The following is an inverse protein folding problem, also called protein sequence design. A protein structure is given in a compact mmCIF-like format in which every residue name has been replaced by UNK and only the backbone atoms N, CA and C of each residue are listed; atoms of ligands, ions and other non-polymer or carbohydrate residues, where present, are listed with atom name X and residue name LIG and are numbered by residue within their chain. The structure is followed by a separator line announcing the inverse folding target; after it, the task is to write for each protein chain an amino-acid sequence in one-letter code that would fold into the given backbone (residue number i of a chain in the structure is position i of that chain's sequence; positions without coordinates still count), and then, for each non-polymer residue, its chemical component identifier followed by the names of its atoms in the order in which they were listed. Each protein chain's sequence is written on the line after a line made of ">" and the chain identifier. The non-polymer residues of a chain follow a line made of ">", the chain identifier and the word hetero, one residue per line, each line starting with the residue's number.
data_IF_468382400543
#
_entry.id   IF_468382400543
#
_cell.length_a   1.000
_cell.length_b   1.000
_cell.length_c   1.000
_cell.angle_alpha   90.00
_cell.angle_beta   90.00
_cell.angle_gamma   90.00
#
_symmetry.space_group_name_H-M   'P 1'
#
loop_
_entity.id
_entity.type
_entity.pdbx_description
1 polymer ?
#
# COMPACT_ATOMS: atom_id res chain seq x y z
N UNK A 1 -32.95 -31.29 52.70
CA UNK A 1 -31.84 -31.24 52.02
C UNK A 1 -31.02 -30.40 54.01
N UNK A 2 -31.23 -30.96 54.97
CA UNK A 2 -31.30 -30.05 56.04
C UNK A 2 -29.53 -29.19 55.89
N UNK A 3 -29.44 -27.97 56.14
CA UNK A 3 -28.17 -26.92 56.31
C UNK A 3 -26.85 -27.76 56.61
N UNK A 4 -27.70 -28.61 57.49
CA UNK A 4 -26.66 -29.49 58.39
C UNK A 4 -25.65 -31.03 57.91
N UNK A 5 -25.49 -31.16 56.07
CA UNK A 5 -25.33 -32.40 55.29
C UNK A 5 -24.38 -31.68 54.46
N UNK A 6 -24.14 -30.44 54.31
CA UNK A 6 -23.67 -29.94 53.52
C UNK A 6 -21.87 -29.67 53.41
N UNK A 7 -20.83 -29.91 53.18
CA UNK A 7 -19.60 -29.38 53.34
C UNK A 7 -19.44 -27.85 54.24
N UNK A 8 -18.33 -27.98 54.83
CA UNK A 8 -18.24 -26.86 55.63
C UNK A 8 -17.90 -26.07 54.88
N UNK A 9 -17.10 -26.15 54.05
CA UNK A 9 -16.27 -24.67 52.98
C UNK A 9 -17.80 -24.48 52.13
N UNK A 10 -18.33 -24.91 52.09
CA UNK A 10 -19.95 -24.29 51.10
C UNK A 10 -21.07 -23.38 51.70
N UNK A 11 -21.12 -24.05 53.41
CA UNK A 11 -21.69 -23.24 54.24
C UNK A 11 -21.16 -21.73 54.71
N UNK A 12 -20.00 -22.06 54.69
CA UNK A 12 -19.46 -20.69 55.21
C UNK A 12 -19.63 -19.51 53.74
N UNK A 13 -19.20 -20.12 52.61
CA UNK A 13 -19.61 -19.38 51.47
C UNK A 13 -21.03 -18.72 51.23
N UNK A 14 -21.93 -19.66 51.52
CA UNK A 14 -23.78 -19.40 51.26
C UNK A 14 -23.69 -18.25 52.47
N UNK A 15 -23.07 -18.32 53.74
CA UNK A 15 -23.71 -17.29 54.79
C UNK A 15 -22.47 -16.17 54.39
N UNK A 16 -21.51 -16.06 53.84
CA UNK A 16 -20.86 -15.23 52.78
C UNK A 16 -22.14 -14.52 51.58
N UNK A 17 -22.03 -14.81 50.76
CA UNK A 17 -22.91 -14.23 49.62
C UNK A 17 -24.29 -13.81 50.02
N UNK A 18 -25.17 -14.86 51.24
CA UNK A 18 -26.37 -14.22 51.89
C UNK A 18 -26.00 -12.41 52.18
N UNK A 19 -25.19 -12.79 53.04
CA UNK A 19 -25.29 -11.63 53.75
C UNK A 19 -24.41 -10.33 52.91
N UNK A 20 -23.95 -10.97 51.78
CA UNK A 20 -23.45 -9.85 50.58
C UNK A 20 -24.52 -9.27 49.77
N UNK A 21 -25.06 -9.82 49.40
CA UNK A 21 -26.46 -9.84 48.40
C UNK A 21 -27.52 -8.98 49.85
N UNK A 22 -27.66 -8.74 50.63
CA UNK A 22 -28.38 -8.60 51.67
C UNK A 22 -28.21 -6.78 51.59
N UNK A 23 -26.56 -6.49 52.05
CA UNK A 23 -26.22 -5.15 51.58
C UNK A 23 -26.48 -4.76 49.90
N UNK A 24 -26.57 -5.67 49.40
CA UNK A 24 -26.48 -4.88 47.90
C UNK A 24 -28.18 -4.78 47.52
N UNK A 25 -28.84 -5.47 48.02
CA UNK A 25 -30.44 -5.34 48.30
C UNK A 25 -31.07 -3.69 48.91
N UNK A 26 -30.28 -3.64 50.18
CA UNK A 26 -30.49 -2.51 50.79
C UNK A 26 -30.22 -1.83 50.58
N UNK A 27 -28.96 -1.48 50.04
CA UNK A 27 -28.39 -0.11 49.54
C UNK A 27 -28.19 -0.10 47.61
N UNK A 28 -29.26 -0.42 47.22
CA UNK A 28 -28.87 -0.57 45.48
C UNK A 28 -28.24 0.46 44.86
N UNK A 29 -29.15 1.77 44.71
CA UNK A 29 -28.43 2.59 43.84
C UNK A 29 -27.00 2.59 44.46
N UNK A 30 -26.26 2.92 45.66
CA UNK A 30 -25.06 2.94 46.50
C UNK A 30 -24.22 2.07 45.82
N UNK A 31 -24.36 1.17 45.81
CA UNK A 31 -23.53 0.26 44.97
C UNK A 31 -23.23 0.06 44.07
N UNK A 32 -24.36 0.53 43.02
CA UNK A 32 -24.39 0.57 41.58
C UNK A 32 -23.36 1.79 41.51
N UNK A 33 -23.74 2.82 42.11
CA UNK A 33 -22.36 3.90 42.03
C UNK A 33 -21.18 3.68 42.00
N UNK A 34 -20.87 3.05 43.51
CA UNK A 34 -19.43 2.23 44.03
C UNK A 34 -18.40 1.92 42.83
N UNK A 35 -19.26 0.73 42.71
CA UNK A 35 -18.96 -0.05 41.19
C UNK A 35 -18.69 0.56 39.89
N UNK A 36 -19.43 1.66 39.44
CA UNK A 36 -19.43 2.24 38.40
C UNK A 36 -17.67 3.29 39.37
N UNK A 37 -17.65 3.73 39.83
CA UNK A 37 -16.35 4.38 40.46
C UNK A 37 -15.35 3.75 40.55
N UNK A 38 -15.66 2.46 41.01
CA UNK A 38 -14.24 1.73 41.43
C UNK A 38 -13.74 1.43 40.05
N UNK A 39 -14.44 0.62 38.70
CA UNK A 39 -14.12 0.69 37.52
C UNK A 39 -13.67 1.55 36.69
N UNK A 40 -14.35 3.26 37.05
CA UNK A 40 -13.42 4.09 36.34
C UNK A 40 -11.89 4.22 37.34
N UNK A 41 -12.02 4.20 38.58
CA UNK A 41 -10.66 4.41 39.61
C UNK A 41 -9.33 3.15 38.66
N UNK A 42 -9.74 1.94 38.75
CA UNK A 42 -8.91 0.90 38.49
C UNK A 42 -8.72 1.00 36.56
N UNK A 43 -9.53 1.82 35.84
CA UNK A 43 -9.25 2.07 34.34
C UNK A 43 -7.90 3.25 34.12
N UNK A 44 -8.03 3.69 35.45
CA UNK A 44 -7.50 5.30 35.42
C UNK A 44 -5.89 4.62 36.51
N UNK A 45 -5.73 3.65 36.77
CA UNK A 45 -4.24 3.06 36.46
C UNK A 45 -3.41 2.80 35.87
N UNK A 46 -4.50 2.07 34.73
CA UNK A 46 -3.69 1.82 32.90
C UNK A 46 -2.96 3.08 32.72
N UNK A 47 -3.62 3.93 32.54
CA UNK A 47 -3.00 5.62 32.12
C UNK A 47 -1.66 5.67 32.92
N UNK A 48 -1.08 4.97 33.84
CA UNK A 48 -0.19 5.50 35.43
C UNK A 48 0.75 4.60 35.08
N UNK A 49 0.85 3.61 34.06
CA UNK A 49 1.54 2.56 34.33
C UNK A 49 2.85 2.46 32.97
N UNK A 50 3.84 2.81 33.12
CA UNK A 50 4.83 3.10 32.39
C UNK A 50 5.82 2.06 32.65
N UNK A 51 5.57 1.14 30.65
CA UNK A 51 5.97 0.05 30.47
C UNK A 51 7.69 0.49 30.27
N UNK A 52 8.49 -0.69 30.35
CA UNK A 52 9.96 -0.38 30.30
C UNK A 52 9.91 -1.89 29.77
N UNK A 53 11.39 -1.85 28.61
CA UNK A 53 11.44 -3.08 27.72
C UNK A 53 12.67 -3.10 27.45
N UNK A 54 13.45 -3.85 27.87
CA UNK A 54 15.16 -4.29 27.34
C UNK A 54 14.87 -5.54 26.15
N UNK A 55 14.88 -4.87 25.17
CA UNK A 55 15.23 -5.76 23.75
C UNK A 55 16.48 -6.73 23.90
N UNK A 56 17.49 -6.00 24.52
CA UNK A 56 18.56 -6.60 24.21
C UNK A 56 19.12 -8.36 24.86
N UNK A 57 18.51 -8.25 26.30
CA UNK A 57 18.47 -9.35 27.18
C UNK A 57 17.41 -9.78 27.67
N UNK A 58 16.23 -8.83 27.56
CA UNK A 58 14.91 -9.38 28.54
C UNK A 58 14.23 -10.54 27.73
N UNK A 59 14.76 -11.11 26.36
CA UNK A 59 14.00 -11.80 25.85
C UNK A 59 14.62 -13.51 25.32
N UNK A 60 16.19 -13.16 25.74
CA UNK A 60 16.60 -14.37 25.90
C UNK A 60 17.16 -15.03 27.46
N UNK A 61 16.97 -16.33 27.75
CA UNK A 61 17.57 -16.80 29.27
C UNK A 61 18.84 -16.48 28.94
N UNK A 62 19.20 -15.93 30.38
CA UNK A 62 20.61 -15.32 30.86
C UNK A 62 21.64 -16.21 30.56
N UNK A 63 21.73 -17.77 30.39
CA UNK A 63 22.38 -18.63 30.04
C UNK A 63 22.48 -18.77 28.41
N UNK A 64 21.63 -18.85 27.62
CA UNK A 64 21.88 -19.23 26.56
C UNK A 64 22.87 -19.20 25.26
N UNK A 65 23.17 -20.46 24.16
CA UNK A 65 24.16 -20.63 23.82
C UNK A 65 24.10 -19.52 22.76
N UNK A 66 23.03 -18.63 22.47
CA UNK A 66 23.30 -17.13 21.83
C UNK A 66 23.87 -16.40 22.02
N UNK A 67 23.89 -16.19 23.56
CA UNK A 67 24.60 -14.90 24.03
C UNK A 67 26.19 -15.65 24.03
N UNK A 68 26.51 -16.49 24.05
CA UNK A 68 27.79 -17.38 23.93
C UNK A 68 28.72 -16.86 22.66
N UNK A 69 27.97 -17.41 21.69
CA UNK A 69 27.83 -17.12 20.15
C UNK A 69 27.81 -15.82 20.17
N UNK A 70 27.24 -14.78 20.68
CA UNK A 70 27.40 -13.04 20.25
C UNK A 70 28.62 -13.03 20.86
N UNK A 71 29.16 -13.29 22.08
CA UNK A 71 30.49 -13.12 22.75
C UNK A 71 31.59 -13.22 21.47
N UNK A 72 31.52 -14.27 21.09
CA UNK A 72 32.92 -15.41 19.87
C UNK A 72 32.09 -14.04 18.68
N UNK A 73 31.03 -14.37 17.97
CA UNK A 73 30.90 -13.26 16.70
C UNK A 73 31.42 -11.73 16.79
N UNK A 74 31.30 -11.13 18.44
CA UNK A 74 31.90 -9.70 18.59
C UNK A 74 33.59 -9.52 18.61
N UNK A 75 34.19 -11.03 18.75
CA UNK A 75 35.24 -11.62 19.21
C UNK A 75 36.38 -11.45 17.79
N UNK A 76 35.52 -11.84 16.99
CA UNK A 76 36.16 -12.43 15.56
C UNK A 76 35.30 -11.98 14.29
N UNK A 77 34.78 -10.73 14.22
CA UNK A 77 33.76 -10.31 13.56
C UNK A 77 34.04 -8.52 13.43
N UNK A 78 34.47 -8.00 12.11
CA UNK A 78 34.72 -6.65 12.26
C UNK A 78 34.09 -5.56 13.22
N UNK A 79 33.71 -6.09 13.94
CA UNK A 79 32.56 -5.14 15.08
C UNK A 79 31.20 -5.53 15.40
N UNK A 80 30.92 -5.18 16.11
CA UNK A 80 29.04 -4.75 16.02
C UNK A 80 28.76 -3.74 14.73
N UNK A 81 27.37 -4.60 14.10
CA UNK A 81 26.48 -3.61 13.64
C UNK A 81 26.27 -2.60 13.52
N UNK A 82 26.57 -1.40 13.67
CA UNK A 82 26.38 -0.09 14.49
C UNK A 82 25.23 0.52 13.70
N UNK A 83 23.99 0.48 14.02
CA UNK A 83 22.73 0.74 13.60
C UNK A 83 22.29 2.10 14.44
N UNK A 84 22.09 3.49 13.84
CA UNK A 84 21.78 4.39 15.04
C UNK A 84 20.37 4.42 14.16
N UNK A 85 19.57 3.70 14.55
CA UNK A 85 17.77 4.53 14.51
C UNK A 85 17.67 5.67 15.22
N UNK A 86 17.44 6.88 14.14
CA UNK A 86 17.07 7.88 14.31
C UNK A 86 15.31 8.00 14.51
N UNK A 87 14.15 7.97 15.49
CA UNK A 87 13.18 7.91 15.15
C UNK A 87 13.10 9.35 15.42
N UNK A 88 12.67 9.88 13.90
CA UNK A 88 12.21 11.32 13.65
C UNK A 88 10.62 11.63 14.27
N UNK A 89 10.19 12.31 15.02
CA UNK A 89 8.59 12.42 15.47
C UNK A 89 8.70 14.09 15.15
N UNK A 90 7.65 14.26 14.88
CA UNK A 90 6.98 15.69 14.14
C UNK A 90 7.14 16.28 15.58
N UNK A 91 7.60 17.40 15.92
CA UNK A 91 7.79 18.47 17.25
C UNK A 91 6.59 18.74 18.13
N UNK A 92 5.62 19.00 16.94
CA UNK A 92 3.93 19.10 17.37
C UNK A 92 3.03 18.16 17.58
N UNK A 93 3.68 16.74 17.35
CA UNK A 93 2.88 15.61 17.38
C UNK A 93 1.99 15.31 15.96
N UNK A 94 2.07 16.14 14.95
CA UNK A 94 1.66 15.46 14.15
C UNK A 94 2.26 14.88 13.29
N UNK A 95 1.63 14.65 11.96
CA UNK A 95 2.05 13.57 11.03
C UNK A 95 3.79 13.89 10.23
N UNK A 96 4.95 12.82 10.05
CA UNK A 96 6.14 13.00 9.87
C UNK A 96 6.06 13.26 8.42
N UNK A 97 4.93 12.70 7.61
CA UNK A 97 4.70 12.89 5.92
C UNK A 97 4.50 14.82 5.53
N UNK A 98 4.97 15.31 6.44
CA UNK A 98 4.65 16.72 6.36
C UNK A 98 6.00 17.26 5.68
N UNK A 99 6.29 18.03 4.36
CA UNK A 99 6.95 18.48 3.67
C UNK A 99 7.80 19.03 4.37
N UNK A 100 7.55 19.75 5.39
CA UNK A 100 8.56 20.27 5.91
C UNK A 100 9.13 19.84 7.18
N UNK A 101 8.70 18.21 7.36
CA UNK A 101 9.09 17.51 8.76
C UNK A 101 9.88 16.58 7.81
N UNK A 102 9.71 15.84 6.38
CA UNK A 102 10.59 15.26 5.66
C UNK A 102 11.75 16.14 5.20
N UNK A 103 11.97 17.64 4.65
CA UNK A 103 12.71 18.51 4.25
C UNK A 103 13.91 18.44 5.47
N UNK A 104 13.50 18.86 6.52
CA UNK A 104 14.32 18.64 7.92
C UNK A 104 14.65 17.26 8.27
N UNK A 105 13.88 16.15 8.04
CA UNK A 105 14.14 14.48 7.92
C UNK A 105 15.76 14.56 7.48
N UNK A 106 15.76 14.87 6.24
CA UNK A 106 16.46 14.61 4.71
C UNK A 106 17.68 15.83 4.74
N UNK A 107 17.63 16.61 5.68
CA UNK A 107 18.94 17.62 6.03
C UNK A 107 19.41 17.04 7.13
N UNK A 108 18.33 16.10 8.14
CA UNK A 108 19.08 15.61 9.24
C UNK A 108 19.66 14.32 8.74
N UNK A 109 19.26 13.68 7.88
CA UNK A 109 20.10 12.26 7.33
C UNK A 109 21.26 12.87 6.79
N UNK A 110 21.27 13.88 5.79
CA UNK A 110 22.41 14.52 5.10
C UNK A 110 23.53 15.47 6.44
N UNK A 111 23.33 15.98 7.44
CA UNK A 111 23.92 16.12 8.16
C UNK A 111 24.56 15.41 9.20
N UNK A 112 23.65 14.18 9.33
CA UNK A 112 24.53 12.87 9.94
C UNK A 112 25.45 11.71 9.13
N UNK A 113 25.16 12.29 7.90
CA UNK A 113 26.10 11.70 6.67
C UNK A 113 27.57 12.53 6.90
N UNK A 114 27.01 13.52 7.14
CA UNK A 114 28.51 14.64 6.28
C UNK A 114 29.47 15.41 7.21
N UNK A 115 28.39 15.91 8.59
CA UNK A 115 28.81 16.85 9.50
C UNK A 115 29.51 16.21 10.93
N UNK A 116 29.09 14.94 11.31
CA UNK A 116 29.71 14.51 12.29
C UNK A 116 30.93 13.26 12.11
N UNK A 117 31.49 13.81 12.39
CA UNK A 117 33.15 13.08 11.74
C UNK A 117 33.42 12.67 12.89
N UNK A 118 33.75 10.67 12.43
CA UNK A 118 33.86 10.47 13.35
C UNK A 118 35.95 10.07 13.51
N UNK A 119 37.10 10.14 13.93
CA UNK A 119 38.16 9.83 13.64
C UNK A 119 38.88 10.67 12.64
N UNK A 120 38.25 11.98 12.19
CA UNK A 120 38.20 12.85 10.76
C UNK A 120 37.30 12.02 9.40
N UNK A 121 36.61 11.17 9.60
CA UNK A 121 35.62 10.77 8.47
C UNK A 121 34.79 10.86 8.77
N UNK A 122 33.40 11.08 7.86
CA UNK A 122 32.35 11.31 8.00
C UNK A 122 31.52 9.79 7.37
N UNK A 123 30.32 9.78 8.28
CA UNK A 123 29.49 8.51 7.94
C UNK A 123 29.39 8.15 6.85
N UNK A 124 29.51 8.56 5.33
CA UNK A 124 29.70 8.40 4.18
C UNK A 124 31.26 7.57 3.72
N UNK A 125 32.10 8.00 4.69
CA UNK A 125 33.31 8.01 4.55
C UNK A 125 33.55 6.42 4.76
N UNK A 126 32.62 6.11 5.92
CA UNK A 126 33.26 4.81 6.96
C UNK A 126 32.72 4.44 6.93
N UNK A 127 31.17 3.82 6.05
CA UNK A 127 30.18 3.38 5.55
C UNK A 127 30.74 2.40 4.31
N UNK A 128 30.42 1.10 4.83
CA UNK A 128 31.12 0.27 4.23
C UNK A 128 30.09 -0.65 3.24
N UNK A 129 28.79 -0.59 3.66
CA UNK A 129 27.39 -1.68 3.24
C UNK A 129 26.11 -0.72 3.53
N UNK A 130 25.33 -1.06 2.83
CA UNK A 130 23.71 -0.64 2.73
C UNK A 130 23.49 0.84 2.85
N UNK A 131 24.86 1.90 2.57
CA UNK A 131 25.03 3.69 3.34
C UNK A 131 23.77 4.10 2.55
N UNK A 132 23.15 3.85 1.57
CA UNK A 132 21.99 4.47 0.60
C UNK A 132 20.77 4.02 1.31
N UNK A 133 20.30 2.85 2.72
CA UNK A 133 19.50 2.17 2.92
C UNK A 133 17.90 3.21 3.02
N UNK A 134 18.51 4.83 3.27
CA UNK A 134 17.49 5.92 3.39
C UNK A 134 16.25 6.74 1.88
N UNK A 135 17.29 5.79 0.90
CA UNK A 135 16.71 6.47 -0.13
C UNK A 135 15.14 6.20 -0.56
N UNK A 136 14.22 5.65 0.28
CA UNK A 136 12.61 5.53 -0.21
C UNK A 136 12.27 6.92 0.64
N UNK A 137 13.04 7.12 1.69
CA UNK A 137 12.78 8.79 2.52
C UNK A 137 12.65 10.20 1.63
N UNK A 138 13.62 9.90 0.94
CA UNK A 138 13.86 11.21 -0.26
C UNK A 138 13.19 11.16 -1.38
N UNK A 139 12.68 9.59 -1.97
CA UNK A 139 11.04 9.41 -2.76
C UNK A 139 10.08 10.29 -2.01
N UNK A 140 10.18 9.30 -0.88
CA UNK A 140 8.91 10.03 0.33
C UNK A 140 9.05 11.57 0.25
N UNK A 141 9.89 11.77 0.40
CA UNK A 141 9.82 13.53 0.22
C UNK A 141 9.40 14.39 -1.13
N UNK A 142 9.68 13.65 -2.08
CA UNK A 142 8.98 14.10 -3.44
C UNK A 142 7.49 13.73 -3.41
N UNK A 143 7.10 12.58 -2.39
CA UNK A 143 5.42 12.05 -2.38
C UNK A 143 4.95 13.20 -1.76
N UNK A 144 5.95 13.77 -0.69
CA UNK A 144 5.46 14.54 0.40
C UNK A 144 4.73 16.03 -0.05
N UNK A 145 5.16 16.32 -1.17
CA UNK A 145 4.73 17.56 -2.01
C UNK A 145 3.75 18.31 -2.66
N UNK A 146 2.60 16.95 -2.91
CA UNK A 146 1.39 17.22 -3.25
C UNK A 146 0.86 15.58 -2.78
N UNK A 147 0.00 15.75 -3.21
CA UNK A 147 -1.72 14.43 -2.56
C UNK A 147 -1.13 14.03 -4.29
N UNK A 148 -0.73 12.55 -3.95
CA UNK A 148 -0.39 12.17 -5.04
C UNK A 148 -1.99 11.52 -5.80
N UNK A 149 -2.09 11.16 -7.00
CA UNK A 149 -3.10 11.24 -7.68
C UNK A 149 -2.70 9.59 -8.68
N UNK A 150 -3.15 8.81 -8.26
CA UNK A 150 -2.84 7.27 -9.10
C UNK A 150 -4.44 6.62 -9.35
N UNK A 151 -4.28 6.79 -10.88
CA UNK A 151 -5.56 6.31 -11.00
C UNK A 151 -4.68 5.12 -12.29
N UNK A 152 -4.87 3.52 -12.24
CA UNK A 152 -4.80 2.35 -12.79
C UNK A 152 -6.09 1.66 -13.72
N UNK A 153 -5.98 1.64 -15.14
CA UNK A 153 -6.53 0.99 -15.89
C UNK A 153 -6.20 -0.48 -16.57
N UNK A 154 -6.37 -1.54 -16.15
CA UNK A 154 -6.42 -2.55 -17.01
C UNK A 154 -7.48 -3.44 -17.60
N UNK A 155 -6.41 -3.18 -19.06
CA UNK A 155 -6.82 -3.67 -19.78
C UNK A 155 -6.78 -4.84 -20.57
N UNK A 156 -7.77 -5.51 -20.70
CA UNK A 156 -7.59 -7.10 -21.55
C UNK A 156 -8.77 -7.08 -22.83
N UNK A 157 -8.52 -8.00 -23.61
CA UNK A 157 -9.46 -8.54 -24.99
C UNK A 157 -10.52 -8.93 -24.63
N UNK A 158 -11.61 -8.70 -25.04
CA UNK A 158 -12.94 -8.64 -24.95
C UNK A 158 -12.91 -10.44 -25.30
N UNK A 159 -12.44 -10.70 -26.49
CA UNK A 159 -12.82 -12.13 -26.84
C UNK A 159 -11.56 -13.16 -26.47
N UNK A 160 -11.22 -12.53 -24.98
CA UNK A 160 -9.56 -13.15 -24.49
C UNK A 160 -8.69 -13.99 -25.54
N UNK A 161 -8.46 -12.93 -25.85
CA UNK A 161 -7.32 -13.02 -27.23
C UNK A 161 -5.97 -12.00 -26.36
N UNK A 162 -4.88 -12.21 -26.85
CA UNK A 162 -3.62 -11.78 -26.88
C UNK A 162 -3.77 -9.89 -26.75
N UNK A 163 -3.09 -9.10 -25.92
CA UNK A 163 -3.46 -8.02 -25.93
C UNK A 163 -2.39 -7.42 -26.87
N UNK A 164 -1.37 -8.12 -27.50
CA UNK A 164 -0.26 -7.88 -27.97
C UNK A 164 -1.03 -7.14 -29.85
N UNK A 165 -2.03 -8.01 -29.78
CA UNK A 165 -2.35 -7.49 -31.43
C UNK A 165 -2.54 -6.27 -31.89
N UNK A 166 -2.44 -5.41 -33.15
CA UNK A 166 -2.67 -4.11 -33.37
C UNK A 166 -3.76 -3.42 -33.61
N UNK A 167 -4.97 -4.12 -33.33
CA UNK A 167 -5.71 -3.26 -33.00
C UNK A 167 -6.12 -3.10 -31.66
N UNK A 168 -5.76 -4.10 -30.41
CA UNK A 168 -6.00 -3.90 -29.20
C UNK A 168 -5.00 -2.57 -28.68
N UNK A 169 -3.62 -2.79 -29.58
CA UNK A 169 -2.79 -1.99 -28.75
C UNK A 169 -2.99 -0.55 -29.44
N UNK A 170 -3.75 -0.25 -30.57
CA UNK A 170 -4.00 0.53 -31.50
C UNK A 170 -5.21 1.57 -30.35
N UNK A 171 -6.02 1.07 -29.48
CA UNK A 171 -7.33 1.54 -28.94
C UNK A 171 -6.68 1.02 -27.86
N UNK A 172 -5.52 0.77 -27.11
CA UNK A 172 -5.13 1.38 -26.23
C UNK A 172 -4.54 2.54 -26.46
N UNK A 173 -3.58 2.61 -27.03
CA UNK A 173 -3.04 3.87 -27.37
C UNK A 173 -3.77 5.20 -27.20
N UNK A 174 -5.08 5.40 -28.04
CA UNK A 174 -6.31 5.91 -27.76
C UNK A 174 -7.01 5.75 -26.93
N UNK A 175 -6.65 5.15 -25.54
CA UNK A 175 -7.43 5.14 -23.99
C UNK A 175 -6.37 6.36 -23.77
N UNK A 176 -4.91 5.92 -23.93
CA UNK A 176 -4.12 6.63 -23.13
C UNK A 176 -4.04 8.12 -23.41
N UNK A 177 -4.24 8.51 -24.88
CA UNK A 177 -4.75 10.08 -25.40
C UNK A 177 -5.34 10.24 -24.82
N UNK A 178 -6.55 9.63 -24.91
CA UNK A 178 -8.46 10.03 -24.95
C UNK A 178 -8.17 10.71 -23.28
N UNK A 179 -7.58 9.91 -22.53
CA UNK A 179 -7.72 10.22 -20.50
C UNK A 179 -6.41 11.87 -20.88
N UNK A 180 -5.41 11.40 -21.35
CA UNK A 180 -4.45 12.13 -21.43
C UNK A 180 -5.10 13.79 -21.73
N UNK A 181 -5.97 13.95 -22.56
CA UNK A 181 -6.81 15.16 -22.96
C UNK A 181 -8.30 15.45 -23.11
N UNK A 182 -9.06 14.39 -23.00
CA UNK A 182 -10.53 14.61 -22.85
C UNK A 182 -11.11 14.78 -21.72
N UNK A 183 -10.70 14.44 -20.72
CA UNK A 183 -11.14 14.72 -19.32
C UNK A 183 -10.59 15.59 -18.37
N UNK A 184 -10.96 16.55 -18.51
CA UNK A 184 -10.73 18.20 -18.21
C UNK A 184 -11.44 18.22 -16.84
N UNK A 185 -10.54 18.80 -15.88
CA UNK A 185 -11.07 18.66 -14.34
C UNK A 185 -10.62 20.54 -14.20
N UNK A 186 -11.33 21.49 -14.01
CA UNK A 186 -10.91 23.06 -13.92
C UNK A 186 -10.26 23.60 -15.21
N UNK A 187 -10.83 22.88 -16.56
CA UNK A 187 -10.47 23.30 -17.74
C UNK A 187 -9.01 22.90 -17.98
N UNK A 188 -8.46 21.66 -17.47
CA UNK A 188 -7.11 21.72 -17.42
C UNK A 188 -7.07 19.84 -18.18
N UNK A 189 -7.17 19.19 -18.89
CA UNK A 189 -6.78 18.05 -19.01
C UNK A 189 -5.32 17.49 -18.11
N UNK A 190 -5.22 16.13 -18.34
CA UNK A 190 -4.09 15.31 -17.41
C UNK A 190 -2.71 15.86 -17.85
N UNK A 191 -2.38 15.88 -19.28
CA UNK A 191 -1.45 16.46 -19.81
C UNK A 191 -0.97 17.70 -18.98
N UNK A 192 -1.92 18.83 -18.63
CA UNK A 192 -1.32 20.19 -18.54
C UNK A 192 -1.36 20.08 -17.33
N UNK A 193 -1.88 19.45 -16.17
CA UNK A 193 -2.05 19.68 -14.54
C UNK A 193 -0.61 18.40 -14.35
N UNK A 194 -0.60 17.25 -14.89
CA UNK A 194 0.47 16.93 -14.68
C UNK A 194 2.22 17.32 -14.74
N UNK A 195 3.01 17.46 -13.35
CA UNK A 195 4.29 17.44 -12.96
C UNK A 195 5.02 16.45 -12.87
N UNK A 196 4.73 14.96 -12.87
CA UNK A 196 5.65 13.90 -12.71
C UNK A 196 4.78 12.42 -13.32
N UNK A 197 6.04 11.71 -13.59
CA UNK A 197 4.85 10.73 -14.59
C UNK A 197 4.01 10.58 -15.70
N UNK A 198 3.86 11.94 -16.10
CA UNK A 198 3.22 11.97 -17.07
C UNK A 198 3.29 11.19 -18.56
N UNK A 199 4.54 10.86 -18.41
CA UNK A 199 4.57 9.96 -19.45
C UNK A 199 4.86 8.09 -19.49
N UNK A 200 4.26 7.67 -18.19
CA UNK A 200 4.82 6.34 -17.56
C UNK A 200 3.78 5.39 -18.24
N UNK A 201 2.95 5.65 -19.29
CA UNK A 201 2.50 5.00 -20.48
C UNK A 201 3.32 4.60 -21.72
N UNK A 202 4.36 5.52 -21.90
CA UNK A 202 5.36 5.86 -22.97
C UNK A 202 5.77 4.52 -23.62
N UNK A 203 6.08 3.18 -22.57
CA UNK A 203 6.47 1.81 -23.37
C UNK A 203 5.85 1.41 -23.92
N UNK A 204 4.28 1.44 -23.54
CA UNK A 204 3.13 0.88 -24.67
C UNK A 204 2.81 1.19 -26.29
N UNK A 205 3.01 3.01 -25.87
CA UNK A 205 3.21 3.62 -27.45
C UNK A 205 4.58 2.87 -27.97
N UNK A 206 5.49 2.92 -27.69
CA UNK A 206 6.86 2.49 -28.31
C UNK A 206 6.60 1.26 -28.27
N UNK A 207 6.83 0.29 -27.95
CA UNK A 207 6.32 -1.05 -28.40
C UNK A 207 5.58 -1.58 -29.52
N UNK A 208 4.37 -0.39 -29.45
CA UNK A 208 3.42 -0.82 -30.23
C UNK A 208 3.85 -0.18 -31.66
N UNK A 209 4.39 0.93 -31.64
CA UNK A 209 5.34 1.39 -33.12
C UNK A 209 6.19 0.76 -33.39
N UNK A 210 7.40 0.32 -32.33
CA UNK A 210 8.15 -0.67 -32.50
C UNK A 210 7.40 -1.87 -33.59
N UNK A 211 6.85 -2.57 -32.76
CA UNK A 211 6.05 -3.93 -33.70
C UNK A 211 5.61 -3.28 -35.23
N UNK A 212 4.79 -2.24 -35.12
CA UNK A 212 4.50 -1.80 -36.28
C UNK A 212 5.64 -2.02 -37.73
N UNK A 213 6.80 -1.14 -37.16
CA UNK A 213 8.25 -1.12 -37.80
C UNK A 213 8.66 -2.75 -38.03
N UNK A 214 8.69 -2.84 -37.38
CA UNK A 214 9.22 -4.51 -37.50
C UNK A 214 8.67 -5.99 -37.91
N UNK A 215 7.40 -5.23 -38.31
CA UNK A 215 6.41 -6.08 -39.06
C UNK A 215 6.52 -5.82 -40.61
N UNK A 216 6.52 -4.55 -40.90
CA UNK A 216 6.82 -3.83 -42.20
C UNK A 216 8.34 -4.43 -42.66
N UNK A 217 9.18 -4.22 -42.04
CA UNK A 217 10.39 -4.92 -42.59
C UNK A 217 10.54 -6.37 -42.49
N UNK A 218 9.82 -6.94 -41.70
CA UNK A 218 9.55 -8.60 -42.17
C UNK A 218 8.53 -8.55 -43.54
N UNK A 219 8.05 -7.90 -43.84
CA UNK A 219 7.04 -7.59 -45.33
C UNK A 219 7.80 -7.45 -46.42
N UNK A 220 8.87 -6.15 -45.90
CA UNK A 220 9.86 -5.76 -46.91
C UNK A 220 10.87 -6.58 -47.24
N UNK A 221 11.43 -7.19 -46.17
CA UNK A 221 12.66 -7.84 -46.06
C UNK A 221 12.69 -9.55 -45.80
N UNK A 222 11.54 -9.81 -45.94
CA UNK A 222 11.20 -11.38 -44.89
C UNK A 222 12.13 -11.61 -43.65
N UNK A 223 12.66 -10.90 -43.12
CA UNK A 223 13.35 -10.74 -41.63
C UNK A 223 12.85 -9.74 -40.76
N UNK A 224 13.12 -9.94 -39.55
CA UNK A 224 13.32 -8.33 -38.43
C UNK A 224 14.70 -8.16 -38.58
N UNK A 225 14.97 -6.87 -38.00
CA UNK A 225 16.15 -6.06 -38.23
C UNK A 225 16.17 -5.55 -37.12
N UNK A 226 16.83 -6.93 -36.03
CA UNK A 226 16.92 -7.01 -34.73
C UNK A 226 18.22 -5.57 -33.87
N UNK A 227 18.74 -5.38 -35.12
CA UNK A 227 20.46 -4.19 -35.39
C UNK A 227 19.80 -3.08 -34.54
N UNK A 228 18.49 -1.97 -34.96
CA UNK A 228 18.40 -1.01 -34.46
C UNK A 228 17.21 -0.92 -33.40
N UNK A 229 16.65 -1.99 -33.22
CA UNK A 229 15.40 -2.07 -32.75
C UNK A 229 15.12 -3.55 -32.26
N UNK A 230 15.27 -3.96 -30.78
CA UNK A 230 14.62 -5.11 -30.19
C UNK A 230 13.67 -4.89 -29.61
N UNK A 231 12.57 -5.37 -29.72
CA UNK A 231 11.00 -5.12 -29.64
C UNK A 231 11.02 -6.49 -28.45
N UNK A 232 11.15 -6.55 -27.12
CA UNK A 232 11.56 -7.51 -26.58
C UNK A 232 11.20 -7.59 -25.00
N UNK A 233 10.36 -8.47 -24.57
CA UNK A 233 10.26 -8.90 -23.17
C UNK A 233 11.22 -9.26 -22.38
N UNK A 234 11.80 -9.11 -21.07
CA UNK A 234 11.00 -7.92 -20.20
C UNK A 234 11.63 -6.49 -20.56
N UNK A 235 12.39 -6.64 -21.17
CA UNK A 235 13.45 -5.23 -21.61
C UNK A 235 13.45 -5.10 -23.03
N UNK A 236 12.90 -3.88 -23.78
CA UNK A 236 13.30 -3.87 -25.56
C UNK A 236 14.28 -3.01 -25.17
N UNK A 237 14.75 -2.63 -26.12
CA UNK A 237 16.31 -1.78 -26.81
C UNK A 237 15.41 -0.96 -27.97
N UNK A 238 15.63 0.37 -28.08
CA UNK A 238 15.34 1.08 -29.06
C UNK A 238 15.97 2.41 -29.34
N UNK A 239 17.19 2.43 -30.09
CA UNK A 239 17.96 3.73 -30.43
C UNK A 239 19.12 3.51 -29.00
N UNK A 240 19.56 2.50 -28.87
CA UNK A 240 20.48 2.48 -27.38
C UNK A 240 19.46 2.62 -26.13
N UNK A 241 18.70 2.98 -26.01
CA UNK A 241 17.76 2.95 -24.45
C UNK A 241 17.04 1.52 -24.26
N UNK A 242 17.51 0.90 -23.13
CA UNK A 242 16.82 0.16 -22.81
C UNK A 242 15.09 0.90 -22.11
N UNK A 243 14.27 -0.06 -22.39
CA UNK A 243 12.67 0.76 -22.04
C UNK A 243 12.13 -0.90 -21.18
N UNK A 244 12.09 -0.67 -19.60
CA UNK A 244 11.36 -1.97 -19.29
C UNK A 244 9.70 -1.86 -19.41
N UNK A 245 9.07 -2.87 -19.89
CA UNK A 245 7.83 -3.58 -19.87
C UNK A 245 6.91 -4.05 -19.17
N UNK A 246 7.51 -4.86 -18.15
CA UNK A 246 6.99 -5.65 -17.03
C UNK A 246 6.28 -4.21 -16.22
N UNK A 247 6.63 -2.69 -15.83
CA UNK A 247 5.18 -2.31 -15.53
C UNK A 247 3.97 -2.22 -15.77
N UNK A 248 3.93 -2.08 -17.38
CA UNK A 248 2.43 -2.41 -18.31
C UNK A 248 2.33 -3.42 -18.73
N UNK A 249 2.71 -4.49 -18.34
CA UNK A 249 2.40 -5.69 -20.00
C UNK A 249 2.66 -7.09 -18.27
N UNK A 250 1.48 -8.12 -18.64
CA UNK A 250 0.85 -8.48 -17.51
C UNK A 250 0.55 -9.96 -18.15
N UNK A 251 0.67 -11.05 -17.36
CA UNK A 251 0.39 -12.48 -18.16
C UNK A 251 1.23 -12.45 -19.31
N UNK A 252 2.27 -12.40 -19.51
CA UNK A 252 3.22 -12.12 -20.84
C UNK A 252 3.69 -14.03 -21.29
N UNK A 253 3.56 -14.47 -22.14
CA UNK A 253 4.16 -15.51 -22.50
C UNK A 253 5.02 -15.70 -23.83
N UNK A 254 6.09 -16.27 -24.01
CA UNK A 254 7.54 -15.66 -24.92
C UNK A 254 7.63 -16.82 -25.72
N UNK A 255 7.83 -16.87 -27.01
CA UNK A 255 8.21 -18.13 -27.70
C UNK A 255 9.72 -18.75 -27.01
N UNK A 256 9.28 -19.78 -26.37
CA UNK A 256 10.49 -20.45 -26.34
C UNK A 256 11.90 -20.33 -27.97
N UNK A 257 12.65 -20.58 -27.80
CA UNK A 257 14.02 -20.31 -28.82
C UNK A 257 13.50 -21.46 -29.65
N UNK A 258 13.32 -22.29 -29.63
CA UNK A 258 12.48 -23.36 -30.75
C UNK A 258 11.75 -23.32 -31.50
N UNK A 259 10.70 -22.60 -31.19
CA UNK A 259 9.59 -22.62 -30.97
C UNK A 259 8.97 -21.56 -31.75
N UNK A 260 10.02 -20.58 -31.55
CA UNK A 260 9.91 -19.29 -32.58
C UNK A 260 9.65 -19.27 -33.64
N UNK A 261 8.25 -18.50 -34.44
CA UNK A 261 8.43 -18.16 -35.88
C UNK A 261 9.71 -17.36 -36.44
N UNK A 262 10.38 -17.67 -37.45
CA UNK A 262 11.89 -16.93 -38.07
C UNK A 262 11.73 -15.39 -38.61
N UNK A 263 10.08 -15.24 -38.67
CA UNK A 263 9.70 -14.39 -39.15
C UNK A 263 8.60 -13.50 -37.76
N UNK A 264 8.97 -14.04 -36.93
CA UNK A 264 8.26 -12.95 -35.59
C UNK A 264 9.25 -11.94 -35.14
N UNK A 265 8.48 -10.60 -35.25
CA UNK A 265 8.95 -9.66 -34.93
C UNK A 265 9.36 -9.45 -33.30
N UNK A 266 8.40 -10.13 -32.25
CA UNK A 266 8.72 -10.52 -30.79
C UNK A 266 8.99 -11.33 -30.26
N UNK A 267 9.82 -11.26 -29.14
CA UNK A 267 9.51 -12.50 -28.33
C UNK A 267 8.50 -12.77 -27.54
N UNK A 268 7.59 -11.76 -27.62
CA UNK A 268 6.37 -12.21 -27.04
C UNK A 268 5.19 -12.95 -27.96
N UNK A 269 4.55 -13.54 -27.36
CA UNK A 269 3.67 -14.72 -28.09
C UNK A 269 2.52 -14.29 -27.46
N UNK A 270 1.91 -14.04 -26.11
CA UNK A 270 1.08 -13.40 -25.22
C UNK A 270 1.32 -12.65 -24.53
N UNK A 271 0.21 -11.63 -24.55
CA UNK A 271 0.36 -10.58 -23.29
C UNK A 271 -1.45 -10.49 -22.47
N UNK A 272 -1.87 -11.39 -21.62
CA UNK A 272 -3.59 -11.13 -20.76
C UNK A 272 -3.64 -9.48 -20.34
N UNK A 273 -3.32 -9.11 -20.55
CA UNK A 273 -3.69 -7.78 -19.39
C UNK A 273 -2.17 -6.51 -19.40
N UNK A 274 -3.13 -5.28 -20.10
CA UNK A 274 -2.11 -4.28 -20.20
C UNK A 274 -2.31 -3.49 -19.13
N UNK A 275 -1.41 -2.86 -18.38
CA UNK A 275 -1.48 -1.99 -17.14
C UNK A 275 -1.63 -0.36 -17.90
N UNK A 276 -2.61 0.44 -17.55
CA UNK A 276 -2.00 1.77 -18.24
C UNK A 276 -2.41 2.68 -16.97
N UNK A 277 -1.47 3.64 -16.18
CA UNK A 277 -1.02 4.03 -15.35
C UNK A 277 -1.02 5.27 -14.88
N UNK A 278 -1.97 6.61 -14.42
CA UNK A 278 -1.72 7.42 -14.68
C UNK A 278 -1.53 8.60 -13.22
N UNK A 279 -0.32 8.88 -13.41
CA UNK A 279 0.37 9.53 -11.90
C UNK A 279 0.74 10.48 -12.27
N UNK A 280 0.19 11.50 -11.02
CA UNK A 280 0.27 13.03 -10.95
C UNK A 280 0.50 13.16 -9.23
N UNK A 281 1.07 14.64 -8.84
CA UNK A 281 0.52 15.22 -8.31
C UNK A 281 -0.59 16.21 -8.17
N UNK A 282 -1.39 16.09 -7.25
CA UNK A 282 -2.58 17.16 -7.01
C UNK A 282 -1.68 18.43 -7.25
N UNK A 283 -2.14 19.48 -7.96
CA UNK A 283 -2.04 20.75 -8.51
C UNK A 283 -2.11 21.48 -6.98
N UNK A 284 -1.58 22.31 -6.74
CA UNK A 284 -1.51 23.15 -5.14
C UNK A 284 -2.81 23.89 -5.34
N UNK A 285 -3.62 24.36 -6.17
CA UNK A 285 -5.01 24.88 -6.44
C UNK A 285 -5.85 24.02 -6.66
N UNK A 286 -5.71 22.70 -6.72
CA UNK A 286 -6.89 21.73 -6.13
C UNK A 286 -7.33 21.26 -4.75
N UNK A 287 -8.11 20.97 -4.72
CA UNK A 287 -8.97 20.05 -3.72
C UNK A 287 -8.88 18.86 -3.76
N UNK A 288 -8.80 18.00 -2.72
CA UNK A 288 -8.84 16.64 -3.08
C UNK A 288 -9.57 16.27 -3.06
N UNK A 289 -10.97 16.62 -3.53
CA UNK A 289 -12.29 16.29 -3.94
C UNK A 289 -12.15 16.55 -6.01
N UNK A 290 -11.58 17.62 -5.92
CA UNK A 290 -10.94 18.11 -7.70
C UNK A 290 -10.33 17.09 -8.18
N UNK A 291 -9.32 16.45 -7.30
CA UNK A 291 -8.89 15.37 -7.62
C UNK A 291 -9.52 14.04 -7.88
N UNK A 292 -10.11 13.66 -6.97
CA UNK A 292 -11.67 12.71 -7.00
C UNK A 292 -11.85 12.54 -7.74
N UNK A 293 -12.52 13.95 -8.39
CA UNK A 293 -13.78 13.78 -9.44
C UNK A 293 -13.14 13.90 -10.86
N UNK A 294 -11.63 13.99 -10.99
CA UNK A 294 -11.03 13.50 -12.05
C UNK A 294 -10.91 11.87 -12.53
N UNK A 295 -10.59 11.81 -11.08
CA UNK A 295 -10.62 10.01 -11.27
C UNK A 295 -11.95 9.45 -11.41
N UNK A 296 -13.04 10.24 -10.20
CA UNK A 296 -14.39 9.58 -10.64
C UNK A 296 -14.83 9.31 -11.86
N UNK A 297 -14.75 10.81 -12.88
CA UNK A 297 -15.10 11.22 -14.28
C UNK A 297 -14.49 10.15 -14.78
N UNK A 298 -12.84 9.66 -15.26
CA UNK A 298 -12.62 8.78 -16.03
C UNK A 298 -13.00 7.56 -15.85
N UNK A 299 -13.34 7.08 -14.73
CA UNK A 299 -13.37 5.57 -14.14
C UNK A 299 -14.88 5.24 -14.33
N UNK A 300 -15.84 6.31 -14.51
CA UNK A 300 -17.58 5.86 -14.62
C UNK A 300 -17.52 6.17 -16.04
N UNK A 301 -16.92 6.74 -17.25
CA UNK A 301 -16.81 6.85 -18.80
C UNK A 301 -16.38 5.61 -18.62
N UNK A 302 -15.38 5.20 -18.51
CA UNK A 302 -14.33 3.52 -18.80
C UNK A 302 -15.15 2.68 -18.38
N UNK A 303 -15.86 2.59 -17.13
CA UNK A 303 -16.73 1.27 -16.78
C UNK A 303 -18.06 1.08 -17.33
N UNK A 304 -19.18 2.14 -17.32
CA UNK A 304 -20.15 2.45 -17.75
C UNK A 304 -20.77 3.44 -18.87
N UNK A 305 -19.70 3.70 -19.52
CA UNK A 305 -20.13 4.58 -20.91
C UNK A 305 -19.44 3.83 -21.89
N UNK A 306 -17.99 3.32 -21.85
CA UNK A 306 -17.12 3.43 -22.39
C UNK A 306 -17.19 2.02 -23.56
N UNK A 307 -17.69 1.83 -24.65
CA UNK A 307 -18.38 0.56 -25.40
C UNK A 307 -17.34 0.05 -25.93
N UNK A 308 -16.13 -0.41 -26.43
CA UNK A 308 -15.60 -0.78 -27.30
C UNK A 308 -15.76 -2.55 -27.71
N UNK A 309 -15.38 -2.71 -29.35
CA UNK A 309 -16.21 -3.97 -29.59
C UNK A 309 -14.56 -5.22 -29.12
N UNK A 310 -13.78 -4.36 -28.99
CA UNK A 310 -12.37 -5.13 -28.98
C UNK A 310 -11.90 -5.36 -26.91
N UNK A 311 -11.77 -4.37 -26.75
CA UNK A 311 -11.23 -4.16 -25.15
C UNK A 311 -12.32 -3.77 -24.14
N UNK A 312 -12.08 -4.52 -22.48
CA UNK A 312 -12.62 -4.84 -21.68
C UNK A 312 -11.39 -4.31 -20.50
N UNK A 313 -12.14 -3.07 -19.82
CA UNK A 313 -11.16 -1.61 -19.41
C UNK A 313 -11.65 -1.94 -17.58
N UNK A 314 -11.05 -2.40 -16.80
CA UNK A 314 -11.00 -2.06 -15.46
C UNK A 314 -10.42 -1.35 -14.88
N UNK A 315 -10.82 -0.47 -13.82
CA UNK A 315 -10.30 0.56 -12.79
C UNK A 315 -10.04 -0.16 -11.69
N UNK A 316 -8.74 0.39 -10.78
CA UNK A 316 -8.38 0.97 -9.24
C UNK A 316 -7.88 2.01 -9.18
N UNK A 317 -8.11 2.55 -8.20
CA UNK A 317 -7.88 4.16 -7.38
C UNK A 317 -7.89 4.14 -6.27
N UNK A 318 -7.73 5.28 -5.32
CA UNK A 318 -7.61 5.24 -3.80
C UNK A 318 -9.25 6.08 -3.84
N UNK A 319 -9.78 6.62 -4.88
CA UNK A 319 -11.24 7.39 -4.74
C UNK A 319 -12.11 5.83 -4.76
N UNK A 320 -12.07 5.30 -5.93
CA UNK A 320 -12.73 3.99 -6.24
C UNK A 320 -12.28 2.70 -5.20
N UNK A 321 -11.38 2.84 -4.10
CA UNK A 321 -11.69 1.79 -3.19
C UNK A 321 -12.36 2.49 -2.21
N UNK A 322 -12.02 4.32 -1.69
CA UNK A 322 -13.06 4.33 -0.74
C UNK A 322 -14.24 4.56 -0.68
N UNK A 323 -14.77 4.97 -2.15
CA UNK A 323 -16.41 4.48 -2.35
C UNK A 323 -16.91 3.27 -2.06
N UNK A 324 -16.18 2.33 -2.26
CA UNK A 324 -16.57 0.72 -2.53
C UNK A 324 -16.31 0.38 -1.32
N UNK A 325 -15.54 0.83 0.19
CA UNK A 325 -14.97 0.83 1.09
C UNK A 325 -16.74 1.07 2.41
N UNK A 326 -17.20 2.65 1.78
CA UNK A 326 -18.16 3.27 1.72
C UNK A 326 -19.11 2.48 1.83
N UNK A 327 -19.58 1.97 0.54
CA UNK A 327 -20.64 1.21 0.30
C UNK A 327 -21.07 0.03 0.73
N UNK A 328 -19.72 -0.71 1.24
CA UNK A 328 -19.43 -2.22 2.38
C UNK A 328 -20.16 -1.39 3.29
N UNK A 329 -19.29 -0.74 4.03
CA UNK A 329 -19.57 -0.45 5.04
C UNK A 329 -20.92 -0.24 5.43
N UNK A 330 -21.84 0.80 4.98
CA UNK A 330 -23.18 1.30 4.49
C UNK A 330 -23.91 0.26 4.64
N UNK A 331 -24.00 -0.77 3.74
CA UNK A 331 -24.55 -1.96 3.50
C UNK A 331 -24.50 -2.87 5.13
N UNK A 332 -23.70 -2.53 6.06
CA UNK A 332 -23.88 -3.75 7.15
C UNK A 332 -24.85 -3.01 8.19
N UNK A 333 -24.61 -1.45 8.45
CA UNK A 333 -25.36 -0.60 9.20
C UNK A 333 -26.32 -1.32 10.10
N UNK A 334 -27.55 -1.92 8.77
CA UNK A 334 -29.25 -2.02 9.58
C UNK A 334 -28.99 -4.24 10.09
N UNK A 335 -27.92 -4.40 9.76
CA UNK A 335 -27.53 -5.75 10.29
C UNK A 335 -26.84 -5.59 11.74
N UNK A 336 -26.40 -4.68 12.00
CA UNK A 336 -25.59 -4.52 13.18
C UNK A 336 -26.84 -3.71 13.79
N UNK A 337 -27.65 -3.16 13.89
CA UNK A 337 -28.91 -2.37 14.81
C UNK A 337 -29.84 -3.74 15.17
N UNK A 338 -29.89 -4.74 13.68
CA UNK A 338 -30.67 -6.13 14.34
C UNK A 338 -30.66 -6.72 15.04
N UNK A 339 -29.37 -6.86 15.37
CA UNK A 339 -28.19 -7.66 15.89
C UNK A 339 -28.55 -7.14 17.79
N UNK A 340 -28.29 -6.13 18.24
CA UNK A 340 -28.80 -5.56 18.84
C UNK A 340 -29.57 -5.48 19.31
N UNK A 341 -30.98 -5.34 18.57
CA UNK A 341 -32.35 -4.96 19.52
C UNK A 341 -32.92 -6.78 19.55
N UNK A 342 -32.31 -7.53 18.77
CA UNK A 342 -32.62 -9.26 18.87
C UNK A 342 -31.82 -9.56 20.02
N UNK A 343 -30.65 -8.86 20.59
CA UNK A 343 -29.77 -9.22 21.99
C UNK A 343 -30.52 -8.73 23.14
N UNK A 344 -31.08 -7.43 22.97
CA UNK A 344 -32.01 -6.73 23.75
C UNK A 344 -33.39 -7.77 23.85
N UNK A 345 -33.74 -7.86 23.00
CA UNK A 345 -35.43 -8.68 22.87
C UNK A 345 -35.02 -10.57 23.61
N UNK A 346 -34.01 -10.72 23.12
CA UNK A 346 -33.72 -12.13 23.80
C UNK A 346 -33.81 -12.25 25.49
N UNK A 347 -32.68 -11.04 25.87
CA UNK A 347 -32.46 -10.31 27.38
C UNK A 347 -34.03 -10.16 28.05
N UNK A 348 -34.76 -9.48 27.79
CA UNK A 348 -36.20 -8.93 28.12
C UNK A 348 -36.94 -10.39 27.80
N UNK A 349 -37.02 -11.33 27.04
CA UNK A 349 -38.28 -12.36 27.18
C UNK A 349 -37.44 -13.93 27.74
N UNK A 350 -36.44 -13.79 28.00
CA UNK A 350 -35.75 -15.18 28.69
C UNK A 350 -35.93 -14.53 30.18
N UNK A 351 -35.58 -13.22 30.39
CA UNK A 351 -35.94 -12.80 32.02
C UNK A 351 -37.51 -12.74 32.52
N UNK A 352 -38.64 -12.53 31.35
CA UNK A 352 -40.14 -12.87 31.59
C UNK A 352 -40.26 -14.31 31.80
#
# INVERSE_FOLDING_TARGET
>A
MHSKDRPLPIRILEIFFRRLAQIVAHFPVLVIVVMLMFTAATSVKMLLTKTEDDFHLGYTPRNARSLDELRVFKEYGNGEMMMLFLFIVAKDGGSMIRMECLNETVRIIDDIGTKFNVKNMSFYQFCSSFCNANEPIAVFREYGNGEMMMLFLFIVAKDGGSMIRMECLNETVRIIDDIGTKFNVKNMSFYQFCSSFCNANEPIAVFRNGLLIQEEEVRKNGKPDFGRMNISYPIMNILGRAVDLTPNFYGVQTWNQCERPPNSATNVKDVRMITVSFIANRPAHWTADDAATWDRTVGNYYINEYNSDLLRVERVSIPFMQDEIVRAATSLVPYVAVGFLVTCLVAVTSVS
#
